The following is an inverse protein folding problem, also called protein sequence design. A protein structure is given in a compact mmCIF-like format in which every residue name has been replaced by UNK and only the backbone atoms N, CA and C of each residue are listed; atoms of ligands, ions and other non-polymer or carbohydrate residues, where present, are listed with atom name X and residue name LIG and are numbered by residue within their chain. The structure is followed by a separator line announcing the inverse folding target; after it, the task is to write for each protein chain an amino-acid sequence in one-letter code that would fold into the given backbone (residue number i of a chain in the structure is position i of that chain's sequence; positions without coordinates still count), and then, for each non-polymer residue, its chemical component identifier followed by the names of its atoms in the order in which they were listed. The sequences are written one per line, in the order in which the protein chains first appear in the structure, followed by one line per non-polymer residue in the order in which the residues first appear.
data_IF_156823237635
#
_entry.id   IF_156823237635
#
_cell.length_a   1.000
_cell.length_b   1.000
_cell.length_c   1.000
_cell.angle_alpha   90.00
_cell.angle_beta   90.00
_cell.angle_gamma   90.00
#
_symmetry.space_group_name_H-M   'P 1'
#
loop_
_entity.id
_entity.type
_entity.pdbx_description
1 polymer ?
#
# COMPACT_ATOMS: atom_id res chain seq x y z
N UNK A 1 -5.04 10.27 57.35
CA UNK A 1 -4.11 10.48 55.82
C UNK A 1 -4.35 9.52 54.89
N UNK A 2 -4.99 10.01 53.67
CA UNK A 2 -5.46 9.89 52.69
C UNK A 2 -4.86 8.20 51.80
N UNK A 3 -4.67 7.20 52.06
CA UNK A 3 -3.51 6.32 51.30
C UNK A 3 -4.51 6.88 49.55
N UNK A 4 -4.18 7.10 48.77
CA UNK A 4 -3.70 7.24 47.37
C UNK A 4 -3.53 6.26 46.86
N UNK A 5 -4.15 5.70 46.17
CA UNK A 5 -4.21 4.68 45.24
C UNK A 5 -3.51 5.22 43.78
N UNK A 6 -2.07 5.15 43.96
CA UNK A 6 -1.44 5.25 42.57
C UNK A 6 -2.05 4.47 41.50
N UNK A 7 -2.60 4.95 40.49
CA UNK A 7 -3.28 4.36 39.45
C UNK A 7 -1.77 3.78 38.93
N UNK A 8 -1.46 2.41 38.69
CA UNK A 8 -0.42 2.04 37.75
C UNK A 8 -1.08 2.44 35.97
N UNK A 9 -0.21 3.50 35.27
CA UNK A 9 -0.54 3.02 33.79
C UNK A 9 -1.39 2.10 33.87
N UNK A 10 -2.29 1.87 32.77
CA UNK A 10 -3.16 0.54 32.53
C UNK A 10 -2.23 -0.20 31.30
N UNK A 11 -1.80 -0.68 31.56
CA UNK A 11 -0.45 -1.32 30.28
C UNK A 11 -1.70 -2.11 29.16
N UNK A 12 -1.43 -1.22 28.16
CA UNK A 12 -2.46 -0.83 26.79
C UNK A 12 -2.59 -2.63 26.06
N UNK A 13 -3.83 -3.21 26.63
CA UNK A 13 -3.93 -3.99 25.93
C UNK A 13 -3.98 -4.10 24.34
N UNK A 14 -2.60 -4.78 23.81
CA UNK A 14 -2.18 -4.88 22.53
C UNK A 14 -2.94 -5.96 21.46
N UNK A 15 -4.78 -5.16 21.93
CA UNK A 15 -5.23 -5.80 20.75
C UNK A 15 -4.62 -5.18 19.70
N UNK A 16 -4.42 -5.80 17.98
CA UNK A 16 -4.35 -5.74 17.22
C UNK A 16 -5.41 -4.91 16.27
N UNK A 17 -5.13 -3.63 15.95
CA UNK A 17 -6.43 -2.90 15.39
C UNK A 17 -7.24 -3.65 13.94
N UNK A 18 -6.18 -4.67 13.21
CA UNK A 18 -6.45 -5.25 12.30
C UNK A 18 -5.62 -6.72 12.30
N UNK A 19 -6.37 -7.92 11.90
CA UNK A 19 -6.01 -9.42 12.30
C UNK A 19 -5.28 -9.38 11.30
N UNK A 20 -3.95 -10.84 11.33
CA UNK A 20 -2.97 -11.60 10.62
C UNK A 20 -3.43 -11.17 8.86
N UNK A 21 -4.65 -11.94 8.26
CA UNK A 21 -5.14 -12.32 7.13
C UNK A 21 -5.50 -10.11 6.41
N UNK A 22 -6.08 -9.76 7.43
CA UNK A 22 -6.00 -8.02 6.36
C UNK A 22 -4.55 -7.56 6.56
N UNK A 23 -3.16 -7.74 7.50
CA UNK A 23 -1.96 -7.53 7.54
C UNK A 23 -1.17 -8.00 5.99
N UNK A 24 -1.77 -9.66 5.88
CA UNK A 24 -1.67 -9.83 4.33
C UNK A 24 -2.20 -9.79 2.96
N UNK A 25 -3.10 -9.16 3.21
CA UNK A 25 -4.37 -8.29 2.06
C UNK A 25 -3.54 -6.72 1.58
N UNK A 26 -3.08 -6.38 2.88
CA UNK A 26 -2.15 -4.94 3.15
C UNK A 26 -0.70 -5.16 2.29
N UNK A 27 -0.32 -5.80 2.79
CA UNK A 27 1.15 -6.45 1.94
C UNK A 27 0.95 -6.65 0.38
N UNK A 28 0.11 -7.67 -0.45
CA UNK A 28 -0.83 -7.45 -1.12
C UNK A 28 -0.67 -6.54 -2.07
N UNK A 29 -1.70 -5.41 -1.35
CA UNK A 29 -1.87 -4.14 -1.76
C UNK A 29 -0.68 -3.03 -2.00
N UNK A 30 0.00 -3.25 -1.33
CA UNK A 30 1.35 -2.00 -1.12
C UNK A 30 2.25 -2.83 -2.37
N UNK A 31 2.13 -4.28 -2.19
CA UNK A 31 2.97 -5.05 -3.68
C UNK A 31 2.49 -4.54 -4.79
N UNK A 32 1.11 -4.89 -5.23
CA UNK A 32 0.67 -4.23 -6.46
C UNK A 32 0.89 -2.66 -6.87
N UNK A 33 0.84 -1.86 -5.90
CA UNK A 33 0.85 -0.23 -6.23
C UNK A 33 2.19 0.04 -6.43
N UNK A 34 3.49 -1.13 -5.87
CA UNK A 34 4.94 -0.51 -5.85
C UNK A 34 5.30 -1.16 -7.32
N UNK A 35 4.52 -2.34 -7.79
CA UNK A 35 5.02 -3.00 -8.84
C UNK A 35 4.39 -1.64 -10.12
N UNK A 36 3.26 -1.30 -9.80
CA UNK A 36 2.41 -0.50 -10.82
C UNK A 36 3.63 1.23 -10.81
N UNK A 37 3.75 1.51 -10.07
CA UNK A 37 4.85 2.57 -9.90
C UNK A 37 6.29 2.39 -10.38
N UNK A 38 6.64 0.77 -10.20
CA UNK A 38 8.11 0.78 -11.19
C UNK A 38 7.81 0.59 -12.49
N UNK A 39 6.31 0.49 -13.02
CA UNK A 39 6.08 -0.12 -14.27
C UNK A 39 6.17 1.94 -15.02
N UNK A 40 5.80 2.70 -14.18
CA UNK A 40 5.82 4.44 -14.45
C UNK A 40 7.34 4.58 -14.74
N UNK A 41 7.98 4.10 -13.79
CA UNK A 41 9.74 4.67 -13.88
C UNK A 41 10.81 3.87 -15.01
N UNK A 42 9.78 3.22 -15.16
CA UNK A 42 10.92 2.41 -16.24
C UNK A 42 10.85 3.08 -18.00
N UNK A 43 11.47 3.98 -18.18
CA UNK A 43 11.46 4.77 -19.19
C UNK A 43 12.37 5.66 -19.69
N UNK A 44 13.53 5.69 -19.24
CA UNK A 44 14.79 6.62 -19.58
C UNK A 44 15.72 6.35 -20.35
N UNK A 45 15.01 7.44 -21.26
CA UNK A 45 15.81 7.52 -22.90
C UNK A 45 16.93 7.38 -22.71
N UNK A 46 17.96 6.60 -23.26
CA UNK A 46 19.57 6.23 -22.83
C UNK A 46 20.09 7.68 -23.71
N UNK A 47 19.35 8.91 -24.77
CA UNK A 47 20.25 9.31 -25.64
C UNK A 47 19.22 10.63 -25.49
N UNK A 48 19.39 12.40 -24.80
CA UNK A 48 18.53 13.40 -24.31
C UNK A 48 17.77 14.12 -25.63
N UNK A 49 18.91 13.62 -26.42
CA UNK A 49 18.92 14.38 -27.90
C UNK A 49 18.12 13.51 -28.88
N UNK A 50 17.71 12.62 -28.53
CA UNK A 50 16.50 11.64 -29.56
C UNK A 50 15.50 11.45 -28.95
N UNK A 51 14.42 11.91 -29.90
CA UNK A 51 12.75 11.45 -29.37
C UNK A 51 12.64 10.09 -29.53
N UNK A 52 12.95 9.63 -29.03
CA UNK A 52 12.15 8.36 -29.00
C UNK A 52 10.47 7.80 -28.63
N UNK A 53 9.63 8.05 -29.63
CA UNK A 53 8.37 8.10 -28.94
C UNK A 53 8.00 7.25 -28.51
N UNK A 54 7.96 6.08 -28.88
CA UNK A 54 8.22 4.36 -28.81
C UNK A 54 8.65 4.01 -26.94
N UNK A 55 8.82 4.90 -26.36
CA UNK A 55 9.64 4.91 -25.03
C UNK A 55 9.09 5.37 -24.53
N UNK A 56 8.46 6.73 -24.81
CA UNK A 56 7.51 8.01 -24.46
C UNK A 56 6.33 7.55 -24.27
N UNK A 57 5.50 6.90 -25.44
CA UNK A 57 4.08 6.32 -25.42
C UNK A 57 4.25 4.89 -25.39
N UNK A 58 5.01 4.45 -24.25
CA UNK A 58 4.75 3.26 -24.06
C UNK A 58 3.28 3.16 -23.20
N UNK A 59 2.31 2.48 -24.15
CA UNK A 59 1.02 1.50 -23.04
C UNK A 59 0.95 1.47 -22.17
N UNK A 60 2.25 0.66 -22.17
CA UNK A 60 2.51 -0.17 -20.38
C UNK A 60 2.27 1.36 -19.47
N UNK A 61 2.95 2.59 -19.47
CA UNK A 61 3.28 3.32 -19.03
C UNK A 61 1.87 4.77 -18.79
N UNK A 62 1.00 4.46 -20.07
CA UNK A 62 0.09 5.22 -19.97
C UNK A 62 -1.13 4.37 -19.37
N UNK A 63 -1.21 3.29 -19.62
CA UNK A 63 -2.70 2.53 -19.36
C UNK A 63 -2.33 1.63 -18.29
N UNK A 64 -1.51 0.63 -18.51
CA UNK A 64 -1.24 -0.26 -17.59
C UNK A 64 -1.11 -0.10 -16.16
N UNK A 65 0.16 0.77 -15.83
CA UNK A 65 0.59 1.37 -14.99
C UNK A 65 -0.57 1.95 -13.88
N UNK A 66 -1.45 2.91 -14.81
CA UNK A 66 -2.34 3.82 -13.91
C UNK A 66 -3.70 2.43 -13.34
N UNK A 67 -3.89 1.45 -14.37
CA UNK A 67 -4.90 0.82 -13.47
C UNK A 67 -4.19 0.06 -12.73
N UNK A 68 -3.08 -0.64 -12.84
CA UNK A 68 -2.29 -1.30 -11.78
C UNK A 68 -2.39 -0.10 -10.54
N UNK A 69 -1.87 0.80 -10.18
CA UNK A 69 -2.15 1.63 -9.37
C UNK A 69 -3.55 2.02 -8.99
N UNK A 70 -4.36 1.85 -9.30
CA UNK A 70 -5.80 1.71 -8.95
C UNK A 70 -6.33 0.77 -8.44
N UNK A 71 -5.94 -0.58 -9.39
CA UNK A 71 -6.34 -1.87 -8.63
C UNK A 71 -5.63 -1.79 -7.28
N UNK A 72 -4.52 -1.53 -7.14
CA UNK A 72 -3.81 -1.53 -5.90
C UNK A 72 -4.31 -1.12 -4.48
N UNK A 73 -5.13 0.24 -4.91
CA UNK A 73 -5.51 0.91 -4.08
C UNK A 73 -7.29 0.61 -3.85
N UNK A 74 -7.82 -0.26 -4.70
CA UNK A 74 -9.07 -0.76 -4.71
C UNK A 74 -8.61 -2.22 -3.49
N UNK A 75 -7.25 -2.66 -3.93
CA UNK A 75 -7.24 -3.95 -2.60
C UNK A 75 -7.01 -3.51 -1.45
N UNK A 76 -5.98 -2.53 -1.32
CA UNK A 76 -5.61 -1.55 0.11
C UNK A 76 -7.00 -1.14 0.84
N UNK A 77 -7.83 -0.50 0.07
CA UNK A 77 -9.14 -0.24 0.59
C UNK A 77 -10.02 -1.52 0.96
N UNK A 78 -9.98 -2.83 0.52
CA UNK A 78 -10.72 -3.65 0.73
C UNK A 78 -9.96 -4.31 1.88
N UNK A 79 -9.06 -4.40 1.87
CA UNK A 79 -7.62 -4.57 2.86
C UNK A 79 -7.85 -3.97 4.41
N UNK A 80 -8.40 -2.79 4.61
CA UNK A 80 -8.44 -1.74 5.73
C UNK A 80 -10.15 -1.94 5.77
N UNK A 81 -10.91 -2.13 5.01
CA UNK A 81 -12.44 -2.28 5.63
C UNK A 81 -12.67 -3.68 5.63
N UNK A 82 -12.01 -4.87 5.25
CA UNK A 82 -12.26 -6.41 5.71
C UNK A 82 -12.72 -6.03 7.71
N UNK A 83 -13.52 -6.41 8.02
CA UNK A 83 -13.57 -6.84 9.60
C UNK A 83 -12.98 -7.69 9.62
N UNK A 84 -12.13 -7.31 10.52
CA UNK A 84 -10.87 -8.44 11.16
C UNK A 84 -12.07 -9.57 11.63
N UNK A 85 -12.65 -10.72 11.97
CA UNK A 85 -13.18 -11.37 12.84
C UNK A 85 -11.91 -11.86 13.89
N UNK A 86 -12.08 -11.44 14.74
CA UNK A 86 -11.04 -11.31 16.07
C UNK A 86 -11.40 -12.72 16.30
N UNK A 87 -10.65 -13.43 16.64
CA UNK A 87 -10.77 -14.80 17.12
C UNK A 87 -9.84 -14.68 18.66
#
# INVERSE_FOLDING_TARGET
MSTEKKQAPAGGSSNPLFGKENYMWMLIGLAVLALGFFLMAGGKSTDTKVFNDSEVYSTTRITIAPILIIAGFVIEIFAIMKKSKSN
#
